data_IF_677028048451
#
_entry.id   IF_677028048451
#
_cell.length_a   1.000
_cell.length_b   1.000
_cell.length_c   1.000
_cell.angle_alpha   90.00
_cell.angle_beta   90.00
_cell.angle_gamma   90.00
#
_symmetry.space_group_name_H-M   'P 1'
#
loop_
_entity.id
_entity.type
_entity.pdbx_description
1 polymer ?
#
# COMPACT_ATOMS: atom_id res chain seq x y z
N UNK A 1 -17.21 -15.26 2.72
CA UNK A 1 -16.39 -13.92 2.88
C UNK A 1 -15.08 -14.80 1.87
N UNK A 2 -14.47 -14.32 1.39
CA UNK A 2 -12.73 -14.97 0.72
C UNK A 2 -12.14 -14.23 2.02
N UNK A 3 -10.94 -15.28 2.09
CA UNK A 3 -9.56 -14.80 2.39
C UNK A 3 -9.52 -13.38 2.23
N UNK A 4 -8.77 -12.41 3.12
CA UNK A 4 -7.97 -11.25 2.68
C UNK A 4 -8.78 -9.98 2.67
N UNK A 5 -8.46 -9.10 1.97
CA UNK A 5 -8.96 -7.92 1.89
C UNK A 5 -10.24 -7.87 1.35
N UNK A 6 -11.61 -7.16 1.88
CA UNK A 6 -13.06 -7.39 1.66
C UNK A 6 -13.33 -6.71 0.24
N UNK A 7 -13.82 -7.53 -0.50
CA UNK A 7 -14.43 -7.07 -1.76
C UNK A 7 -15.42 -5.14 -1.90
N UNK A 8 -14.72 -4.26 -2.66
CA UNK A 8 -15.57 -3.29 -2.54
C UNK A 8 -17.24 -3.44 -2.81
N UNK A 9 -17.76 -3.91 -2.92
CA UNK A 9 -19.32 -4.05 -2.88
C UNK A 9 -19.66 -4.76 -1.22
N UNK A 10 -18.83 -5.70 -0.67
CA UNK A 10 -18.98 -5.98 0.67
C UNK A 10 -18.80 -4.60 1.80
N UNK A 11 -17.61 -3.92 1.39
CA UNK A 11 -17.43 -2.03 1.78
C UNK A 11 -18.40 -2.12 2.19
N UNK A 12 -19.07 -1.56 0.73
CA UNK A 12 -20.52 -0.33 0.59
C UNK A 12 -21.25 -0.98 1.35
N UNK A 13 -21.70 -2.60 1.31
CA UNK A 13 -22.85 -2.75 2.27
C UNK A 13 -22.71 -2.93 3.76
N UNK A 14 -21.66 -3.30 3.90
CA UNK A 14 -21.92 -4.17 5.42
C UNK A 14 -20.94 -3.08 6.20
N UNK A 15 -19.99 -1.89 5.55
CA UNK A 15 -19.45 -1.37 6.10
C UNK A 15 -19.69 0.60 6.20
N UNK A 16 -19.81 0.77 4.84
CA UNK A 16 -20.47 1.88 4.43
C UNK A 16 -21.61 2.74 4.55
N UNK A 17 -22.20 1.64 4.40
CA UNK A 17 -24.13 1.99 4.60
C UNK A 17 -24.15 1.49 6.36
N UNK A 18 -23.68 1.08 6.76
CA UNK A 18 -23.63 0.78 8.40
C UNK A 18 -23.24 1.74 9.23
N UNK A 19 -22.30 2.14 8.65
CA UNK A 19 -21.79 3.41 9.71
C UNK A 19 -22.88 4.92 9.69
N UNK A 20 -23.26 5.17 10.91
CA UNK A 20 -24.02 6.41 11.17
C UNK A 20 -23.39 7.21 10.25
N UNK A 21 -23.85 8.19 9.33
CA UNK A 21 -24.19 9.40 9.01
C UNK A 21 -24.16 10.45 9.99
N UNK A 22 -23.70 10.32 11.09
CA UNK A 22 -24.07 11.59 11.96
C UNK A 22 -23.57 13.11 11.39
N UNK A 23 -24.38 13.88 11.63
CA UNK A 23 -24.52 15.17 10.92
C UNK A 23 -23.29 15.98 11.95
N UNK A 24 -23.14 17.27 11.21
CA UNK A 24 -21.64 18.43 11.73
C UNK A 24 -20.59 17.84 12.29
N UNK A 25 -20.27 16.49 11.09
CA UNK A 25 -19.00 15.50 11.21
C UNK A 25 -17.94 16.68 11.30
N UNK A 26 -16.68 16.50 11.92
CA UNK A 26 -15.27 17.03 11.45
C UNK A 26 -14.71 16.19 10.48
N UNK A 27 -14.88 14.90 10.40
CA UNK A 27 -14.55 13.84 9.45
C UNK A 27 -14.71 14.59 8.01
N UNK A 28 -13.26 14.98 6.94
CA UNK A 28 -13.09 15.26 5.97
C UNK A 28 -13.53 14.23 4.93
N UNK A 29 -12.96 12.98 5.11
CA UNK A 29 -13.72 12.04 4.14
C UNK A 29 -13.97 11.07 5.21
N UNK A 30 -14.95 10.04 4.39
CA UNK A 30 -15.53 8.75 4.84
C UNK A 30 -14.81 7.22 4.25
N UNK A 31 -15.28 6.52 4.78
CA UNK A 31 -14.59 4.98 4.43
C UNK A 31 -15.25 4.73 3.35
N UNK A 32 -14.49 4.05 1.88
CA UNK A 32 -15.18 3.58 0.67
C UNK A 32 -14.31 3.32 -0.06
N UNK A 33 -13.97 3.23 -1.09
CA UNK A 33 -13.17 2.41 -1.92
C UNK A 33 -12.01 3.41 -2.34
N UNK A 34 -10.56 3.04 -2.33
CA UNK A 34 -9.66 4.26 -2.52
C UNK A 34 -9.29 5.16 -1.66
N UNK A 35 -9.96 5.09 -0.29
CA UNK A 35 -9.76 5.65 0.99
C UNK A 35 -8.99 4.60 2.43
N UNK A 36 -7.29 4.91 2.09
CA UNK A 36 -6.58 4.14 3.15
C UNK A 36 -6.55 4.79 3.99
N UNK A 37 -6.86 6.36 4.54
CA UNK A 37 -7.00 7.27 5.17
C UNK A 37 -8.25 7.80 5.85
N UNK A 38 -8.15 7.98 7.27
CA UNK A 38 -9.21 8.97 7.55
C UNK A 38 -8.68 10.12 8.38
N UNK A 39 -9.42 10.65 7.99
CA UNK A 39 -9.36 12.57 8.15
C UNK A 39 -10.21 12.83 8.87
N UNK A 40 -9.94 13.95 9.79
CA UNK A 40 -10.83 15.05 10.60
C UNK A 40 -10.27 16.06 11.11
N UNK A 41 -11.13 17.02 11.22
CA UNK A 41 -10.51 18.65 11.85
C UNK A 41 -9.95 18.21 12.90
N UNK A 42 -8.75 18.99 13.28
CA UNK A 42 -7.98 18.80 14.89
C UNK A 42 -8.78 20.63 15.40
N UNK A 43 -8.83 20.99 14.99
CA UNK A 43 -8.42 22.38 16.10
C UNK A 43 -10.04 23.05 14.99
N UNK A 44 -10.81 23.79 16.02
CA UNK A 44 -11.43 24.94 15.42
C UNK A 44 -11.65 25.56 14.16
N UNK A 45 -10.67 26.19 14.14
CA UNK A 45 -10.23 26.88 13.25
C UNK A 45 -10.85 26.09 11.51
N UNK A 46 -10.30 24.81 11.69
CA UNK A 46 -10.76 23.83 10.82
C UNK A 46 -9.59 24.00 9.33
N UNK A 47 -8.39 24.41 10.06
CA UNK A 47 -6.91 24.21 9.23
C UNK A 47 -6.05 23.08 9.66
N UNK A 48 -6.07 22.78 10.81
CA UNK A 48 -5.40 21.79 11.28
C UNK A 48 -6.13 20.42 11.12
N UNK A 49 -5.72 19.07 10.68
CA UNK A 49 -6.29 18.38 10.50
C UNK A 49 -5.46 17.07 10.89
N UNK A 50 -6.29 15.94 11.49
CA UNK A 50 -5.30 14.74 11.63
C UNK A 50 -5.76 13.53 10.91
N UNK A 51 -4.56 12.84 10.28
CA UNK A 51 -4.57 12.23 9.28
C UNK A 51 -4.34 10.70 9.90
N UNK A 52 -5.11 9.35 9.66
CA UNK A 52 -4.99 8.16 10.66
C UNK A 52 -4.92 7.18 9.10
N UNK A 53 -4.11 5.83 9.00
CA UNK A 53 -4.48 4.90 8.49
C UNK A 53 -4.07 3.57 9.33
N UNK A 54 -5.06 2.28 9.00
CA UNK A 54 -4.84 1.49 9.41
C UNK A 54 -4.20 0.17 8.64
N UNK A 55 -3.39 -0.50 8.89
CA UNK A 55 -3.00 -1.48 8.37
C UNK A 55 -2.57 -2.72 8.96
N UNK A 56 -3.12 -4.06 8.60
CA UNK A 56 -2.56 -5.57 8.96
C UNK A 56 -1.99 -6.50 8.58
N UNK A 57 -0.96 -6.94 9.39
CA UNK A 57 -0.31 -8.08 8.34
C UNK A 57 1.09 -7.83 8.86
N UNK A 58 1.79 -8.25 7.97
CA UNK A 58 3.86 -8.58 8.00
C UNK A 58 3.98 -7.01 7.85
N UNK A 59 4.07 -6.31 6.66
CA UNK A 59 4.12 -5.25 6.55
C UNK A 59 3.42 -3.88 6.93
N UNK A 60 2.70 -4.05 8.20
CA UNK A 60 1.84 -3.45 8.85
C UNK A 60 1.97 -1.95 9.06
N UNK A 61 3.25 -1.71 9.23
CA UNK A 61 4.25 -0.97 10.19
C UNK A 61 4.35 0.47 8.44
N UNK A 62 4.92 -0.63 8.00
CA UNK A 62 5.34 0.28 6.58
C UNK A 62 3.78 0.29 5.95
N UNK A 63 3.16 0.02 5.64
CA UNK A 63 1.63 0.14 5.08
C UNK A 63 0.88 1.22 5.47
N UNK A 64 0.86 1.29 6.83
CA UNK A 64 -0.07 2.09 7.45
C UNK A 64 0.54 3.82 7.15
N UNK A 65 2.22 3.93 7.01
CA UNK A 65 3.29 5.09 7.42
C UNK A 65 2.98 5.53 5.59
N UNK A 66 2.82 4.70 4.82
CA UNK A 66 2.86 4.35 3.39
C UNK A 66 1.60 5.47 3.33
N UNK A 67 0.51 4.67 3.53
CA UNK A 67 -0.48 5.29 3.22
C UNK A 67 -1.27 7.22 3.84
N UNK A 68 -0.10 7.20 5.13
CA UNK A 68 0.23 8.97 4.99
C UNK A 68 0.85 9.94 4.04
N UNK A 69 2.27 9.09 3.96
CA UNK A 69 2.93 9.46 3.45
C UNK A 69 2.42 9.76 1.88
N UNK A 70 1.44 8.90 1.24
CA UNK A 70 0.52 9.09 0.02
C UNK A 70 -0.59 10.15 -0.10
N UNK A 71 -0.64 10.53 1.43
CA UNK A 71 -2.01 11.38 1.86
C UNK A 71 -0.34 12.63 1.77
N UNK A 72 0.78 12.66 1.80
CA UNK A 72 1.57 13.90 2.00
C UNK A 72 1.35 14.56 3.04
N UNK A 73 1.26 13.11 4.13
CA UNK A 73 1.43 13.39 5.77
C UNK A 73 2.36 12.47 6.50
N UNK A 74 3.44 13.55 7.03
CA UNK A 74 3.70 12.59 8.13
C UNK A 74 3.84 12.09 9.17
N UNK A 75 3.90 10.58 8.91
CA UNK A 75 3.57 10.31 10.01
C UNK A 75 4.51 10.56 11.78
N UNK A 76 3.54 10.62 12.76
CA UNK A 76 4.24 11.01 14.13
C UNK A 76 4.53 10.11 14.78
N UNK A 77 3.27 9.17 15.10
CA UNK A 77 3.47 7.73 16.02
C UNK A 77 2.51 6.78 15.17
N UNK A 78 2.70 5.60 15.55
CA UNK A 78 1.81 4.30 15.66
C UNK A 78 1.27 3.71 17.02
N UNK A 79 0.17 3.52 16.67
CA UNK A 79 -0.14 2.45 18.09
C UNK A 79 -0.65 0.81 17.61
N UNK A 80 -0.20 -0.38 18.32
CA UNK A 80 -0.17 -1.24 17.36
C UNK A 80 -0.76 -2.49 18.96
N UNK A 81 -1.62 -3.18 17.57
CA UNK A 81 -2.47 -4.15 18.55
C UNK A 81 -2.14 -5.91 18.09
N UNK A 82 -1.60 -6.36 19.09
CA UNK A 82 -1.03 -7.62 18.95
C UNK A 82 -1.81 -8.55 19.46
N UNK A 83 -2.21 -9.83 18.69
CA UNK A 83 -3.07 -10.60 19.68
C UNK A 83 -2.14 -11.83 19.21
N UNK A 84 -2.09 -12.66 20.30
CA UNK A 84 -0.95 -13.81 19.99
C UNK A 84 -1.48 -15.10 20.41
N UNK A 85 -1.05 -15.94 19.48
CA UNK A 85 -1.95 -17.55 20.08
C UNK A 85 -1.45 -17.49 21.28
N UNK A 86 -2.08 -18.71 22.09
CA UNK A 86 -2.16 -19.61 23.48
C UNK A 86 -0.56 -20.20 23.55
N UNK A 87 -0.87 -20.96 22.02
CA UNK A 87 0.39 -21.64 22.18
C UNK A 87 1.64 -20.85 22.16
N UNK A 88 1.54 -19.48 21.75
CA UNK A 88 2.94 -18.79 21.87
C UNK A 88 3.66 -18.79 23.27
N UNK A 89 4.88 -18.77 22.93
CA UNK A 89 5.89 -18.11 24.42
C UNK A 89 6.34 -16.94 24.34
N UNK A 90 6.59 -16.19 25.09
CA UNK A 90 6.37 -14.62 25.98
C UNK A 90 7.74 -14.54 24.56
N UNK A 91 8.91 -15.26 24.06
CA UNK A 91 10.00 -15.09 23.56
C UNK A 91 9.31 -14.93 21.99
N UNK A 92 8.18 -14.97 21.55
CA UNK A 92 7.65 -14.75 20.29
C UNK A 92 7.32 -13.63 19.99
N UNK A 93 6.38 -13.41 21.47
CA UNK A 93 5.65 -11.66 21.61
C UNK A 93 7.01 -10.87 21.89
N UNK A 94 7.98 -11.33 21.98
CA UNK A 94 9.91 -10.11 22.26
C UNK A 94 9.83 -9.96 20.71
N UNK A 95 9.96 -11.01 19.71
CA UNK A 95 10.23 -11.03 17.99
C UNK A 95 9.92 -10.69 17.93
N UNK A 96 8.26 -10.39 17.68
CA UNK A 96 7.24 -9.54 16.95
C UNK A 96 7.47 -8.05 17.12
N UNK A 97 7.42 -7.83 18.74
CA UNK A 97 7.28 -6.41 18.85
C UNK A 97 8.92 -5.91 18.54
N UNK A 98 9.88 -6.76 18.90
CA UNK A 98 11.29 -6.61 17.97
C UNK A 98 11.52 -6.13 16.32
N UNK A 99 10.44 -7.02 15.78
CA UNK A 99 10.39 -6.29 14.24
C UNK A 99 10.00 -5.35 14.00
N UNK A 100 8.56 -4.73 14.88
CA UNK A 100 7.42 -3.55 14.95
C UNK A 100 8.72 -2.64 15.26
N UNK A 101 9.20 -2.73 16.41
CA UNK A 101 10.37 -1.73 16.65
C UNK A 101 11.39 -1.07 15.60
N UNK A 102 11.74 -2.36 15.27
CA UNK A 102 13.32 -2.19 13.74
C UNK A 102 12.26 -1.37 12.77
N UNK A 103 11.24 -2.11 12.13
CA UNK A 103 10.63 -0.85 11.23
C UNK A 103 10.11 0.49 11.59
N UNK A 104 9.55 0.92 12.83
CA UNK A 104 9.34 1.72 13.25
C UNK A 104 10.59 3.04 13.06
N UNK A 105 11.84 2.51 13.92
CA UNK A 105 12.94 3.14 14.03
C UNK A 105 13.47 3.18 12.57
N UNK A 106 13.49 2.53 11.33
CA UNK A 106 13.67 3.15 9.77
C UNK A 106 13.19 4.31 9.26
N UNK A 107 11.54 3.95 10.00
CA UNK A 107 10.32 5.22 8.96
C UNK A 107 10.55 6.17 10.23
N UNK A 108 11.48 6.52 11.35
CA UNK A 108 11.57 7.79 11.91
C UNK A 108 9.84 8.37 12.88
N UNK A 109 9.30 7.06 13.19
CA UNK A 109 8.30 7.36 13.93
C UNK A 109 8.10 6.25 15.13
N UNK A 110 7.65 6.69 16.40
CA UNK A 110 7.55 6.15 17.99
C UNK A 110 6.22 5.52 18.43
N UNK A 111 6.42 4.30 18.65
CA UNK A 111 5.32 3.75 19.01
C UNK A 111 4.59 4.27 20.50
N UNK A 112 3.55 5.11 20.04
CA UNK A 112 2.45 6.05 21.08
C UNK A 112 1.78 4.89 22.22
N UNK A 113 1.75 3.77 21.99
CA UNK A 113 0.93 3.18 22.74
C UNK A 113 0.21 1.54 21.78
N UNK A 114 -0.87 0.94 22.32
CA UNK A 114 -1.26 -0.19 21.76
C UNK A 114 -2.43 -1.19 22.63
N UNK A 115 -1.99 -2.31 22.32
CA UNK A 115 -3.06 -3.43 22.66
C UNK A 115 -2.46 -4.78 22.63
N UNK A 116 -2.32 -5.90 23.72
CA UNK A 116 -1.65 -6.76 23.34
C UNK A 116 -1.86 -8.04 24.25
N UNK A 117 -2.56 -8.67 23.63
CA UNK A 117 -3.45 -10.15 24.37
C UNK A 117 -2.70 -11.77 23.94
N UNK A 118 -3.10 -12.53 24.62
CA UNK A 118 -3.41 -13.91 23.89
C UNK A 118 -4.56 -14.35 24.27
N UNK A 119 -4.88 -15.05 22.58
CA UNK A 119 -6.21 -15.66 22.21
C UNK A 119 -5.90 -16.92 21.95
N UNK A 120 -7.01 -18.00 22.10
CA UNK A 120 -7.30 -19.51 21.81
C UNK A 120 -7.70 -19.41 20.58
N UNK A 121 -8.19 -17.99 19.88
CA UNK A 121 -8.97 -17.88 18.39
C UNK A 121 -8.37 -17.73 17.06
N UNK A 122 -6.89 -17.78 17.65
CA UNK A 122 -6.00 -17.38 16.58
C UNK A 122 -4.32 -18.88 16.87
N UNK A 123 -4.37 -19.18 15.57
CA UNK A 123 -3.11 -19.56 15.25
C UNK A 123 -1.74 -19.43 14.72
N UNK A 124 -2.23 -18.30 14.33
CA UNK A 124 -0.82 -17.04 14.26
C UNK A 124 -0.73 -15.42 15.13
N UNK A 125 0.01 -14.90 14.93
CA UNK A 125 0.19 -13.38 15.63
C UNK A 125 -0.73 -12.40 14.57
N UNK A 126 -1.65 -12.04 14.83
CA UNK A 126 -1.95 -10.80 14.39
C UNK A 126 -1.66 -9.43 14.73
N UNK A 127 -1.40 -8.88 13.51
CA UNK A 127 -0.81 -7.17 13.85
C UNK A 127 -1.56 -6.38 13.29
N UNK A 128 -2.05 -5.32 14.25
CA UNK A 128 -2.68 -4.52 13.64
C UNK A 128 -1.95 -3.11 13.77
N UNK A 129 -1.20 -2.35 12.58
CA UNK A 129 -0.93 -1.35 13.16
C UNK A 129 -1.95 -0.04 12.77
N UNK A 130 -1.77 1.06 13.54
CA UNK A 130 -2.88 2.80 12.92
C UNK A 130 -1.13 3.81 13.10
N UNK A 131 -1.26 4.02 11.84
CA UNK A 131 -0.43 5.48 11.79
C UNK A 131 -1.54 6.28 12.39
N UNK A 132 -0.71 7.45 12.75
CA UNK A 132 -0.97 8.91 12.76
C UNK A 132 -0.41 10.19 12.77
N UNK A 133 -0.65 10.93 11.61
CA UNK A 133 -0.02 12.37 11.31
C UNK A 133 -1.20 13.40 11.45
N UNK A 134 -0.36 14.66 11.28
CA UNK A 134 -0.84 15.74 11.15
C UNK A 134 -0.45 16.59 10.40
N UNK A 135 -1.53 17.17 9.79
CA UNK A 135 -1.20 18.46 8.44
C UNK A 135 -1.87 19.46 8.83
N UNK A 136 -1.78 20.84 7.39
CA UNK A 136 -2.41 22.06 7.41
C UNK A 136 -3.56 21.23 5.78
N UNK A 137 -4.63 21.31 6.32
CA UNK A 137 -5.52 20.54 5.06
C UNK A 137 -5.47 20.95 3.65
N UNK A 138 -4.80 21.92 3.34
CA UNK A 138 -4.17 21.99 2.05
C UNK A 138 -2.98 21.70 1.18
N UNK A 139 -2.47 21.60 2.63
CA UNK A 139 -1.28 20.18 1.79
C UNK A 139 -2.02 19.40 1.68
N UNK A 140 -2.84 18.20 2.42
CA UNK A 140 -3.34 17.17 2.30
C UNK A 140 -3.24 16.34 0.99
N UNK A 141 -2.65 15.14 0.49
CA UNK A 141 -2.82 15.15 -1.35
C UNK A 141 -4.10 13.86 -1.23
N UNK A 142 -4.53 13.26 -1.95
CA UNK A 142 -4.83 11.93 -1.49
C UNK A 142 -5.61 11.41 -3.31
N UNK A 143 -5.46 10.45 -3.94
CA UNK A 143 -6.20 10.02 -4.62
C UNK A 143 -7.07 10.46 -5.26
N UNK A 144 -7.86 11.07 -4.89
CA UNK A 144 -9.65 11.73 -4.99
C UNK A 144 -9.20 12.92 -5.62
N UNK A 145 -7.87 13.32 -5.61
CA UNK A 145 -6.99 14.72 -6.49
C UNK A 145 -6.85 14.89 -7.77
N UNK A 146 -6.91 13.38 -8.44
CA UNK A 146 -6.59 12.91 -9.74
C UNK A 146 -7.64 13.37 -10.59
N UNK A 147 -7.03 14.42 -11.86
CA UNK A 147 -8.17 14.74 -12.72
C UNK A 147 -7.77 13.90 -14.15
N UNK A 148 -8.77 13.88 -15.07
CA UNK A 148 -8.81 13.34 -16.33
C UNK A 148 -7.40 14.50 -17.00
N UNK A 149 -6.97 13.30 -18.28
CA UNK A 149 -5.78 14.35 -18.88
C UNK A 149 -4.82 14.66 -18.07
N UNK A 150 -3.99 13.52 -17.03
CA UNK A 150 -3.04 13.61 -16.39
C UNK A 150 -2.20 12.10 -16.65
N UNK A 151 -0.71 12.58 -16.80
CA UNK A 151 0.28 11.20 -16.69
C UNK A 151 0.16 10.43 -15.28
N UNK A 152 -0.17 9.27 -15.59
CA UNK A 152 0.28 8.08 -13.82
C UNK A 152 1.34 7.95 -14.05
N UNK A 153 2.05 8.02 -12.89
CA UNK A 153 3.81 7.74 -12.65
C UNK A 153 3.76 6.70 -11.45
N UNK A 154 4.79 5.80 -11.36
CA UNK A 154 4.95 4.64 -10.32
C UNK A 154 6.59 4.76 -10.41
N UNK A 155 6.77 4.35 -9.11
CA UNK A 155 7.83 4.42 -8.62
C UNK A 155 8.23 2.75 -8.11
N UNK A 156 9.46 2.63 -8.68
CA UNK A 156 10.41 1.05 -7.92
C UNK A 156 9.69 0.16 -8.37
N UNK A 157 9.86 -1.03 -8.13
CA UNK A 157 8.71 -2.00 -8.38
C UNK A 157 7.53 -2.57 -8.06
N UNK A 158 6.46 -3.47 -9.06
CA UNK A 158 5.52 -4.37 -7.76
C UNK A 158 5.96 -5.45 -7.31
N UNK A 159 4.93 -6.09 -6.39
CA UNK A 159 5.21 -7.31 -5.73
C UNK A 159 6.52 -6.87 -4.76
N UNK A 160 6.93 -6.22 -4.33
CA UNK A 160 8.23 -6.16 -2.94
C UNK A 160 7.38 -6.76 -1.84
N UNK A 161 6.52 -6.17 -1.16
CA UNK A 161 5.89 -6.20 0.01
C UNK A 161 5.68 -8.35 0.21
N UNK A 162 4.84 -8.27 -1.12
CA UNK A 162 4.33 -10.03 -1.00
C UNK A 162 5.86 -10.74 -1.52
N UNK A 163 6.44 -10.84 -2.06
CA UNK A 163 8.08 -11.21 -2.19
C UNK A 163 8.45 -11.10 -0.82
N UNK A 164 8.74 -10.29 0.04
CA UNK A 164 9.79 -10.29 1.76
C UNK A 164 8.89 -11.44 2.27
N UNK A 165 7.04 -10.96 2.42
CA UNK A 165 6.44 -11.82 2.91
C UNK A 165 6.57 -13.56 2.45
N UNK A 166 6.64 -13.78 1.53
CA UNK A 166 7.24 -15.54 0.96
C UNK A 166 8.72 -15.54 1.53
N UNK A 167 9.23 -14.67 1.49
CA UNK A 167 10.84 -14.95 1.78
C UNK A 167 10.94 -15.06 3.40
N UNK A 168 10.23 -14.44 4.37
CA UNK A 168 10.42 -14.57 5.39
C UNK A 168 9.67 -15.82 6.17
N UNK A 169 9.07 -16.76 4.96
CA UNK A 169 8.01 -17.85 5.75
C UNK A 169 9.21 -19.24 4.89
N UNK A 170 9.56 -18.66 3.51
CA UNK A 170 10.37 -19.96 2.86
C UNK A 170 12.03 -19.49 2.55
N UNK A 171 12.17 -18.72 3.28
CA UNK A 171 13.74 -18.69 3.07
C UNK A 171 14.49 -20.27 2.42
N UNK A 172 14.83 -20.79 3.35
CA UNK A 172 15.49 -22.35 3.22
C UNK A 172 15.30 -22.72 1.59
N UNK A 173 13.84 -22.99 1.11
CA UNK A 173 12.95 -23.62 0.09
C UNK A 173 13.59 -22.73 -0.81
N UNK A 174 13.62 -21.49 -0.33
CA UNK A 174 14.02 -20.57 -1.74
C UNK A 174 15.78 -20.15 -2.09
N UNK A 175 16.18 -20.93 -1.58
CA UNK A 175 18.00 -20.66 -1.10
C UNK A 175 18.47 -22.10 -2.13
N UNK A 176 17.29 -23.50 -1.52
CA UNK A 176 17.61 -24.74 -2.46
C UNK A 176 17.40 -24.50 -3.84
N UNK A 177 16.08 -24.14 -4.09
CA UNK A 177 15.51 -23.79 -5.55
C UNK A 177 16.41 -22.98 -6.13
N UNK A 178 16.75 -21.83 -5.85
CA UNK A 178 17.77 -20.88 -6.42
C UNK A 178 18.77 -20.66 -6.90
N UNK A 179 19.19 -20.42 -5.56
CA UNK A 179 20.80 -20.06 -4.68
C UNK A 179 21.05 -19.00 -4.01
N UNK A 180 21.76 -18.64 -2.78
CA UNK A 180 21.86 -17.65 -1.54
C UNK A 180 21.73 -16.18 -2.26
N UNK A 181 22.55 -16.54 -3.34
CA UNK A 181 22.42 -14.85 -4.10
C UNK A 181 21.02 -14.30 -4.49
N UNK A 182 20.85 -14.91 -5.30
CA UNK A 182 19.11 -14.91 -5.56
C UNK A 182 18.40 -14.15 -4.54
N UNK A 183 18.21 -15.19 -3.77
CA UNK A 183 16.93 -15.24 -2.28
C UNK A 183 17.73 -13.51 -1.59
N UNK A 184 18.70 -13.19 -1.53
CA UNK A 184 19.24 -12.41 -1.19
C UNK A 184 19.61 -10.80 -1.68
N UNK A 185 19.22 -10.87 -3.21
CA UNK A 185 18.73 -9.86 -3.93
C UNK A 185 17.53 -9.39 -3.91
N UNK A 186 16.71 -10.64 -4.07
CA UNK A 186 15.32 -10.21 -3.79
C UNK A 186 14.82 -9.64 -2.19
N UNK A 187 15.70 -9.84 -1.26
CA UNK A 187 15.13 -9.71 0.21
C UNK A 187 15.89 -8.01 0.58
N UNK A 188 16.81 -7.86 -0.60
CA UNK A 188 17.48 -6.73 -0.46
C UNK A 188 16.19 -5.63 -0.98
N UNK A 189 15.53 -5.72 -1.56
CA UNK A 189 14.64 -5.22 -1.90
C UNK A 189 13.55 -4.58 -0.33
N UNK A 190 13.63 -5.34 0.48
CA UNK A 190 12.96 -4.87 1.57
C UNK A 190 13.34 -3.27 2.04
N UNK A 191 14.44 -3.02 1.85
CA UNK A 191 14.74 -1.49 1.81
C UNK A 191 13.98 -0.47 1.61
N UNK A 192 13.17 -1.34 0.33
CA UNK A 192 12.49 -0.25 -0.39
C UNK A 192 11.24 -0.40 -0.56
N UNK A 193 10.43 -0.65 0.60
CA UNK A 193 9.25 -1.32 1.36
C UNK A 193 8.48 0.44 1.80
N UNK A 194 9.57 1.16 2.07
CA UNK A 194 8.93 2.56 2.49
C UNK A 194 9.01 3.79 1.18
N UNK A 195 7.74 4.48 1.09
CA UNK A 195 7.80 5.19 0.40
C UNK A 195 8.02 7.14 0.44
N UNK A 196 8.68 6.89 1.43
CA UNK A 196 8.08 8.39 2.49
C UNK A 196 9.05 9.35 1.45
N UNK A 197 10.44 9.02 1.30
CA UNK A 197 11.44 9.70 0.37
C UNK A 197 10.74 10.48 -0.93
N UNK A 198 10.54 8.98 -1.81
CA UNK A 198 9.60 9.56 -3.30
C UNK A 198 8.33 10.54 -2.96
N UNK A 199 7.72 10.05 -2.06
CA UNK A 199 6.14 11.11 -1.52
C UNK A 199 6.36 12.38 -1.30
N UNK A 200 7.80 12.59 -0.44
CA UNK A 200 7.95 13.88 0.04
C UNK A 200 8.33 14.83 -1.26
N UNK A 201 9.42 13.81 -2.31
CA UNK A 201 9.82 14.95 -3.53
C UNK A 201 8.73 14.82 -4.39
N UNK A 202 7.76 13.94 -4.42
CA UNK A 202 6.88 14.20 -5.36
C UNK A 202 5.80 15.02 -5.27
N UNK A 203 5.54 15.27 -3.77
CA UNK A 203 4.87 16.39 -3.35
C UNK A 203 5.36 17.96 -3.35
N UNK A 204 6.71 18.20 -3.06
CA UNK A 204 7.45 19.22 -3.22
C UNK A 204 7.28 19.45 -5.37
N UNK A 205 7.44 18.49 -5.97
CA UNK A 205 7.51 18.67 -7.50
C UNK A 205 5.83 19.05 -8.02
N UNK A 206 5.20 18.81 -7.11
CA UNK A 206 3.76 19.58 -7.31
C UNK A 206 2.70 18.31 -8.08
N UNK A 207 2.75 17.40 -7.45
CA UNK A 207 2.34 15.72 -8.02
C UNK A 207 0.43 16.04 -7.61
N UNK A 208 -0.28 16.09 -8.51
CA UNK A 208 -1.64 16.01 -8.09
C UNK A 208 -2.19 14.95 -7.08
N UNK A 209 -2.26 14.06 -7.21
CA UNK A 209 -2.55 12.93 -6.31
C UNK A 209 -1.16 11.89 -5.75
N UNK A 210 -1.35 11.33 -4.97
CA UNK A 210 -1.07 9.99 -4.57
C UNK A 210 -1.71 8.85 -4.23
N UNK A 211 -0.88 7.50 -4.79
CA UNK A 211 -2.30 6.52 -3.69
C UNK A 211 -0.74 5.22 -3.75
N UNK A 212 -0.68 4.64 -2.27
CA UNK A 212 0.10 3.98 -2.42
C UNK A 212 -0.29 2.19 -2.94
N UNK A 213 0.49 1.55 -3.29
CA UNK A 213 0.41 -0.05 -3.75
C UNK A 213 0.95 -0.63 -2.95
N UNK A 214 -0.41 -1.28 -2.50
CA UNK A 214 -0.09 -2.28 -1.31
C UNK A 214 -1.04 -3.79 -1.41
N UNK A 215 -1.66 -4.04 -0.64
CA UNK A 215 -2.69 -5.34 -0.83
C UNK A 215 -3.20 -5.37 -2.22
N UNK A 216 -3.46 -6.36 -3.07
CA UNK A 216 -4.13 -6.88 -4.38
C UNK A 216 -2.66 -5.86 -5.69
N UNK A 217 -2.10 -5.26 -4.77
CA UNK A 217 -0.78 -5.09 -5.96
C UNK A 217 -1.44 -3.96 -7.05
N UNK A 218 -0.62 -3.11 -7.74
CA UNK A 218 -0.54 -2.27 -8.85
C UNK A 218 -2.09 -2.35 -9.55
N UNK A 219 -2.66 -3.28 -9.82
CA UNK A 219 -3.98 -3.61 -10.25
C UNK A 219 -5.14 -3.18 -9.51
N UNK A 220 -5.44 -3.26 -8.21
CA UNK A 220 -5.95 -2.99 -6.88
C UNK A 220 -5.48 -1.56 -7.10
N UNK A 221 -4.35 -0.71 -6.80
CA UNK A 221 -3.87 0.52 -6.49
C UNK A 221 -4.95 1.87 -7.65
N UNK A 222 -4.47 1.04 -8.90
CA UNK A 222 -5.00 1.66 -10.21
C UNK A 222 -6.30 1.53 -10.11
N UNK A 223 -7.18 0.46 -9.50
CA UNK A 223 -8.40 0.77 -9.72
C UNK A 223 -8.78 1.70 -8.31
N UNK A 224 -7.72 1.68 -7.27
CA UNK A 224 -8.62 2.50 -5.90
C UNK A 224 -8.68 4.29 -6.53
N UNK A 225 -7.49 4.18 -7.14
CA UNK A 225 -7.22 5.72 -7.64
C UNK A 225 -7.48 6.03 -8.31
N UNK A 226 -8.42 5.01 -9.80
CA UNK A 226 -9.54 5.82 -10.36
C UNK A 226 -10.89 5.78 -9.62
N UNK A 227 -11.09 4.84 -8.94
CA UNK A 227 -12.54 5.25 -8.37
C UNK A 227 -12.48 5.97 -7.37
N UNK A 228 -11.53 6.37 -6.44
CA UNK A 228 -11.61 7.81 -5.41
C UNK A 228 -11.41 9.10 -6.52
N UNK A 229 -10.99 9.29 -7.69
CA UNK A 229 -10.91 10.41 -8.19
C UNK A 229 -12.17 10.24 -9.41
N UNK A 230 -13.10 9.49 -9.32
CA UNK A 230 -14.32 8.92 -10.48
C UNK A 230 -13.79 9.50 -12.25
N UNK A 231 -12.13 8.99 -12.54
CA UNK A 231 -11.76 8.82 -14.04
C UNK A 231 -11.79 7.51 -14.49
N UNK A 232 -11.56 7.97 -15.52
CA UNK A 232 -11.28 6.31 -16.28
C UNK A 232 -9.46 6.25 -16.45
N UNK A 233 -8.80 5.10 -16.83
CA UNK A 233 -7.37 4.96 -17.13
C UNK A 233 -7.04 4.13 -18.43
N UNK A 234 -6.10 4.79 -18.70
CA UNK A 234 -5.23 4.41 -19.98
C UNK A 234 -4.02 3.77 -19.83
N UNK A 235 -3.73 2.63 -19.17
CA UNK A 235 -2.52 2.24 -18.93
C UNK A 235 -1.87 1.24 -19.87
N UNK A 236 -0.54 1.55 -20.16
CA UNK A 236 0.46 0.53 -20.93
C UNK A 236 0.95 -0.45 -19.86
N UNK A 237 0.69 -1.91 -20.52
CA UNK A 237 1.31 -2.75 -19.36
C UNK A 237 2.57 -3.20 -19.67
N UNK A 238 3.64 -2.57 -20.19
CA UNK A 238 4.92 -2.48 -21.02
C UNK A 238 6.09 -1.78 -20.23
N UNK A 239 5.21 -0.60 -19.60
CA UNK A 239 5.89 0.46 -18.73
C UNK A 239 5.62 -0.01 -17.02
N UNK A 240 4.54 -0.90 -16.55
CA UNK A 240 4.63 -1.58 -15.80
C UNK A 240 6.23 -2.22 -14.68
N UNK A 241 6.99 -1.42 -14.06
CA UNK A 241 8.22 -1.90 -13.95
C UNK A 241 7.99 -3.22 -12.78
N UNK A 242 8.76 -4.28 -13.15
CA UNK A 242 8.93 -5.53 -12.27
C UNK A 242 10.45 -5.79 -11.98
N UNK A 243 10.51 -6.04 -10.98
CA UNK A 243 12.58 -6.52 -10.91
C UNK A 243 12.51 -7.66 -11.31
N UNK A 244 13.32 -8.83 -11.76
CA UNK A 244 13.46 -10.01 -12.23
C UNK A 244 13.50 -11.04 -11.46
N UNK A 245 14.10 -10.45 -9.62
CA UNK A 245 13.55 -11.45 -8.58
C UNK A 245 12.68 -11.68 -8.13
N UNK A 246 11.75 -10.40 -8.33
CA UNK A 246 9.72 -10.87 -8.25
C UNK A 246 9.55 -11.65 -9.21
N UNK A 247 10.08 -11.66 -10.48
CA UNK A 247 9.58 -12.36 -11.57
C UNK A 247 9.68 -14.16 -10.84
N UNK A 248 10.85 -14.26 -10.51
CA UNK A 248 11.59 -15.45 -10.40
C UNK A 248 10.63 -16.44 -9.05
N UNK A 249 10.64 -15.46 -7.98
CA UNK A 249 9.90 -15.98 -7.07
C UNK A 249 8.20 -16.22 -7.21
N UNK A 250 7.68 -15.17 -8.09
CA UNK A 250 6.25 -15.32 -8.57
C UNK A 250 6.30 -16.85 -9.22
N UNK A 251 7.04 -16.69 -10.49
CA UNK A 251 6.94 -17.94 -11.01
C UNK A 251 7.18 -19.00 -9.88
N UNK A 252 8.10 -19.17 -9.74
CA UNK A 252 8.15 -20.84 -8.73
C UNK A 252 7.05 -20.95 -7.46
N UNK A 253 6.11 -20.00 -7.43
CA UNK A 253 4.78 -20.00 -6.84
C UNK A 253 3.66 -20.07 -7.22
N UNK A 254 3.86 -19.61 -8.70
CA UNK A 254 2.57 -19.74 -9.81
C UNK A 254 1.45 -18.24 -9.27
N UNK A 255 2.18 -17.23 -8.94
CA UNK A 255 1.57 -16.33 -8.76
C UNK A 255 1.76 -14.85 -9.62
N UNK A 256 0.84 -14.27 -9.39
CA UNK A 256 0.37 -13.30 -10.41
C UNK A 256 0.93 -11.87 -9.62
N UNK A 257 2.76 -11.34 -10.08
CA UNK A 257 3.12 -9.77 -9.68
C UNK A 257 2.52 -8.96 -9.62
N UNK A 258 0.85 -8.74 -10.51
CA UNK A 258 0.67 -7.75 -10.59
C UNK A 258 -0.75 -7.52 -9.48
N UNK A 259 -0.85 -8.52 -8.82
CA UNK A 259 -2.15 -8.44 -8.20
C UNK A 259 -1.65 -9.38 -6.70
N UNK A 260 -0.35 -9.21 -6.63
CA UNK A 260 0.85 -8.89 -5.23
C UNK A 260 0.82 -8.20 -4.71
N UNK A 261 0.86 -7.99 -2.95
CA UNK A 261 1.37 -7.21 -2.72
C UNK A 261 2.15 -6.59 -3.00
N UNK A 262 2.39 -4.66 -3.57
CA UNK A 262 3.73 -3.91 -3.87
C UNK A 262 3.57 -2.91 -2.66
N UNK A 263 3.36 -3.27 -1.76
CA UNK A 263 4.31 -2.43 -0.38
C UNK A 263 5.71 -1.62 -0.69
N UNK A 264 5.74 -0.51 -0.78
CA UNK A 264 6.88 -0.12 -1.56
C UNK A 264 6.84 0.68 -2.95
N UNK A 265 5.98 0.67 -3.60
CA UNK A 265 5.40 1.18 -4.54
C UNK A 265 4.54 2.40 -4.33
N UNK A 266 4.57 3.87 -5.22
CA UNK A 266 4.10 4.77 -4.92
C UNK A 266 3.07 5.11 -6.65
N UNK A 267 2.10 4.91 -6.52
CA UNK A 267 1.76 5.70 -7.58
C UNK A 267 0.97 7.25 -7.23
N UNK A 268 1.33 7.95 -8.33
CA UNK A 268 1.14 9.40 -8.54
C UNK A 268 0.71 10.08 -9.71
N UNK A 269 0.07 11.00 -9.92
CA UNK A 269 -0.78 11.91 -10.92
C UNK A 269 0.09 13.09 -11.47
N UNK A 270 0.21 13.61 -12.57
CA UNK A 270 1.16 15.10 -13.05
C UNK A 270 0.56 15.46 -14.06
N UNK A 271 0.51 16.74 -15.16
CA UNK A 271 0.27 17.43 -15.98
C UNK A 271 1.68 17.07 -16.85
N UNK A 272 2.44 16.76 -16.50
CA UNK A 272 3.98 16.53 -16.92
C UNK A 272 4.39 14.96 -16.11
N UNK A 273 4.13 14.09 -16.52
CA UNK A 273 4.63 13.00 -15.88
C UNK A 273 6.14 12.74 -16.20
N UNK A 274 6.66 13.44 -17.15
CA UNK A 274 7.83 12.82 -17.59
C UNK A 274 9.00 13.49 -16.98
N UNK A 275 8.77 15.48 -16.67
CA UNK A 275 9.17 16.11 -15.85
C UNK A 275 9.19 15.58 -13.73
N UNK A 276 8.29 15.12 -13.83
CA UNK A 276 8.18 14.32 -12.28
C UNK A 276 8.94 12.79 -12.36
N UNK A 277 9.30 12.07 -13.26
CA UNK A 277 10.09 11.02 -13.43
C UNK A 277 11.58 11.45 -13.24
N UNK A 278 11.87 12.59 -14.23
CA UNK A 278 13.54 13.35 -14.18
C UNK A 278 13.48 13.54 -12.81
N UNK A 279 12.89 14.46 -12.32
CA UNK A 279 12.88 14.83 -10.79
C UNK A 279 13.60 13.78 -9.98
N UNK A 280 12.92 12.40 -9.80
CA UNK A 280 13.08 11.36 -9.00
C UNK A 280 14.38 10.28 -9.40
N UNK A 281 14.48 10.41 -10.57
CA UNK A 281 15.61 9.72 -11.16
C UNK A 281 16.77 10.35 -10.67
N UNK A 282 16.81 11.94 -11.06
CA UNK A 282 17.80 12.62 -10.13
C UNK A 282 18.19 12.43 -8.81
N UNK A 283 16.83 11.87 -8.36
CA UNK A 283 17.18 11.74 -6.53
C UNK A 283 17.62 9.74 -6.56
N UNK A 284 17.91 9.24 -7.58
CA UNK A 284 17.93 7.93 -7.39
C UNK A 284 16.90 6.80 -6.96
N UNK A 285 15.81 7.60 -7.60
CA UNK A 285 14.28 6.78 -7.31
C UNK A 285 14.04 5.97 -9.02
N UNK A 286 14.27 5.06 -9.08
CA UNK A 286 13.45 4.62 -10.16
C UNK A 286 11.96 4.97 -10.25
N UNK A 287 11.71 5.64 -11.39
CA UNK A 287 10.33 5.70 -11.79
C UNK A 287 9.62 5.58 -13.22
N UNK A 288 8.45 5.51 -13.85
CA UNK A 288 8.29 5.03 -15.26
C UNK A 288 6.76 6.14 -15.21
N UNK A 289 6.72 6.68 -16.14
CA UNK A 289 4.86 7.17 -16.63
C UNK A 289 4.22 5.55 -17.16
N UNK A 290 3.45 5.35 -16.96
CA UNK A 290 2.75 3.81 -17.04
C UNK A 290 1.32 3.86 -17.88
N UNK A 291 0.97 5.19 -17.99
CA UNK A 291 -0.34 5.73 -18.67
C UNK A 291 -0.83 6.91 -18.26
N UNK A 292 -2.32 7.33 -18.37
CA UNK A 292 -2.69 8.18 -18.36
C UNK A 292 -4.31 8.14 -17.68
N UNK A 293 -4.79 9.27 -17.01
CA UNK A 293 -5.94 9.60 -16.75
C UNK A 293 -6.47 9.60 -17.45
N UNK A 294 -8.21 9.42 -17.71
CA UNK A 294 -8.71 9.77 -19.09
C UNK A 294 -10.34 10.36 -18.47
N UNK A 295 -10.90 11.17 -19.43
CA UNK A 295 -12.50 11.34 -18.89
C UNK A 295 -13.72 9.45 -19.19
N UNK A 296 -14.42 9.94 -18.25
CA UNK A 296 -15.20 8.59 -18.04
C UNK A 296 -14.29 7.58 -17.24
N UNK A 297 -15.31 6.60 -16.98
CA UNK A 297 -15.10 5.16 -16.12
C UNK A 297 -14.24 3.81 -16.46
N UNK A 298 -13.85 4.04 -18.08
CA UNK A 298 -13.22 3.07 -18.89
C UNK A 298 -11.92 2.89 -18.08
N UNK A 299 -11.19 1.90 -17.62
CA UNK A 299 -10.66 1.44 -17.19
C UNK A 299 -9.23 0.55 -17.84
N UNK A 300 -8.35 0.85 -18.90
CA UNK A 300 -7.92 0.20 -19.99
C UNK A 300 -5.95 -0.29 -19.30
N UNK A 301 -6.38 -1.10 -19.71
CA UNK A 301 -4.50 -1.89 -19.93
C UNK A 301 -4.31 -2.48 -21.28
N UNK A 302 -3.78 -1.44 -21.77
CA UNK A 302 -3.04 -1.86 -22.93
C UNK A 302 -1.83 -2.88 -23.19
N UNK A 303 -1.42 -4.20 -23.87
CA UNK A 303 -0.12 -4.51 -24.30
C UNK A 303 -0.46 -4.64 -26.04
N UNK A 304 1.02 -3.63 -26.55
CA UNK A 304 0.95 -3.45 -28.06
C UNK A 304 -0.87 -3.19 -28.39
N UNK A 305 -1.32 -4.12 -29.57
CA UNK A 305 -2.80 -4.42 -30.19
C UNK A 305 -3.47 -4.49 -29.67
N UNK A 306 -3.35 -5.51 -28.03
CA UNK A 306 -3.74 -6.26 -27.18
C UNK A 306 -4.31 -5.20 -25.94
N UNK A 307 -6.19 -4.76 -26.35
CA UNK A 307 -6.66 -3.93 -25.30
C UNK A 307 -7.61 -4.75 -24.39
N UNK A 308 -7.90 -4.44 -22.61
CA UNK A 308 -8.38 -5.34 -22.20
C UNK A 308 -8.92 -4.41 -21.07
N UNK A 309 -9.49 -4.79 -20.03
CA UNK A 309 -10.78 -3.76 -19.23
C UNK A 309 -9.73 -4.23 -17.91
N UNK A 310 -9.38 -3.18 -17.08
CA UNK A 310 -8.55 -3.36 -15.59
C UNK A 310 -10.08 -3.93 -14.83
N UNK A 311 -10.28 -5.33 -14.15
CA UNK A 311 -10.71 -5.68 -13.68
C UNK A 311 -10.64 -5.28 -12.01
N UNK A 312 -12.34 -5.87 -11.88
CA UNK A 312 -11.89 -5.26 -9.91
C UNK A 312 -11.75 -5.86 -9.58
N UNK A 313 -10.57 -5.25 -8.01
CA UNK A 313 -9.50 -5.80 -7.44
C UNK A 313 -10.07 -6.93 -6.49
N UNK A 314 -9.48 -8.40 -6.92
CA UNK A 314 -9.60 -9.88 -6.88
C UNK A 314 -9.00 -9.93 -5.29
N UNK A 315 -8.71 -10.78 -4.28
CA UNK A 315 -7.88 -11.86 -3.74
C UNK A 315 -6.57 -10.97 -4.19
N UNK A 316 -5.31 -10.66 -2.86
CA UNK A 316 -4.00 -10.95 -2.98
C UNK A 316 -3.43 -11.76 -3.07
N UNK A 317 -2.58 -12.06 -4.02
CA UNK A 317 -2.22 -13.10 -4.66
C UNK A 317 -1.35 -14.07 -3.33
N UNK A 318 -0.37 -13.48 -2.29
CA UNK A 318 -0.31 -13.39 -1.02
C UNK A 318 -0.97 -14.69 -0.25
N UNK A 319 -2.54 -14.48 0.13
CA UNK A 319 -3.81 -14.73 0.44
C UNK A 319 -3.55 -16.75 -0.26
N UNK A 320 -3.40 -16.51 -1.71
CA UNK A 320 -3.39 -17.75 -2.62
C UNK A 320 -2.33 -18.61 -2.07
N UNK A 321 -0.80 -18.02 -2.29
CA UNK A 321 0.38 -19.16 -1.38
C UNK A 321 0.23 -19.10 0.03
N UNK A 322 -0.59 -18.16 0.98
CA UNK A 322 -0.70 -18.86 2.45
C UNK A 322 -1.85 -20.35 2.27
N UNK A 323 -3.16 -20.05 1.60
CA UNK A 323 -3.83 -21.20 1.40
C UNK A 323 -3.37 -22.42 1.21
N UNK A 324 -2.07 -22.24 -0.30
CA UNK A 324 -1.65 -23.26 -0.67
C UNK A 324 -0.39 -24.17 0.52
N UNK A 325 -0.08 -22.97 1.89
CA UNK A 325 0.33 -23.56 2.46
C UNK A 325 -0.70 -25.05 3.90
N UNK A 326 -1.04 -24.74 3.87
CA UNK A 326 -2.35 -25.10 5.09
C UNK A 326 -2.68 -26.55 4.68
#
# INVERSE_FOLDING_TARGET
MKVGKISNTVLDRSIVKVVSKKHKSKLLNRPGAGHDCGAFIAEESGDVVVVSSTACGNNSVYTAVNNLAAEGVKAVAVSCSVTMPATNREIALKRVMSHINDDCLKLDVEIAGGHTQVSAAVTEPIISVTAMGVCHKDRRLSASKAKPEQDIIMTKWIGIGGVQAIIDRKREELVEYFNESTVNNAYGCREQLSILYEADIARKAGVTAMHDASNGGIYAALWDLAEAAHVGLDVDFREIKVAQEIIEVCERYDLNPYELDSTGCLLMTAEDGCAIVDILENNGIVAAVIGRTTAGNDRIIRNREETRYLEAPKQDEIYRFQEALL
#
